data_IF_194292267611
#
_entry.id   IF_194292267611
#
_cell.length_a   1.000
_cell.length_b   1.000
_cell.length_c   1.000
_cell.angle_alpha   90.00
_cell.angle_beta   90.00
_cell.angle_gamma   90.00
#
_symmetry.space_group_name_H-M   'P 1'
#
loop_
_entity.id
_entity.type
_entity.pdbx_description
1 polymer ?
#
# COMPACT_ATOMS: atom_id res chain seq x y z
N UNK A 1 -12.60 -26.28 -0.54
CA UNK A 1 -13.21 -24.70 -0.87
C UNK A 1 -12.56 -24.46 -2.16
N UNK A 2 -13.17 -23.96 -2.49
CA UNK A 2 -12.96 -22.74 -4.02
C UNK A 2 -11.88 -21.42 -3.69
N UNK A 3 -11.41 -21.91 -4.63
CA UNK A 3 -10.04 -20.96 -4.36
C UNK A 3 -10.38 -19.57 -4.62
N UNK A 4 -11.17 -18.75 -3.97
CA UNK A 4 -11.58 -17.35 -4.12
C UNK A 4 -10.40 -16.42 -5.24
N UNK A 5 -11.01 -16.03 -6.38
CA UNK A 5 -10.41 -15.62 -7.42
C UNK A 5 -10.02 -14.21 -7.01
N UNK A 6 -9.10 -13.98 -6.92
CA UNK A 6 -8.82 -11.94 -6.61
C UNK A 6 -7.69 -11.15 -7.42
N UNK A 7 -8.16 -11.84 -8.95
CA UNK A 7 -8.10 -11.22 -9.96
C UNK A 7 -8.94 -10.72 -10.05
N UNK A 8 -10.25 -10.14 -10.15
CA UNK A 8 -11.64 -9.29 -10.30
C UNK A 8 -11.32 -8.63 -9.65
N UNK A 9 -11.02 -8.84 -8.14
CA UNK A 9 -10.81 -7.65 -6.76
C UNK A 9 -9.65 -6.61 -7.28
N UNK A 10 -8.01 -7.35 -7.75
CA UNK A 10 -7.25 -6.25 -8.13
C UNK A 10 -7.78 -5.81 -9.45
N UNK A 11 -8.47 -5.69 -10.19
CA UNK A 11 -8.39 -5.09 -11.41
C UNK A 11 -10.04 -4.12 -10.83
N UNK A 12 -10.58 -4.18 -10.05
CA UNK A 12 -11.22 -3.30 -9.05
C UNK A 12 -10.79 -2.26 -8.71
N UNK A 13 -9.98 -3.15 -7.83
CA UNK A 13 -8.94 -1.63 -6.89
C UNK A 13 -8.60 -0.82 -8.00
N UNK A 14 -7.30 -1.52 -9.05
CA UNK A 14 -6.68 -0.57 -9.92
C UNK A 14 -7.78 0.62 -10.53
N UNK A 15 -9.16 0.31 -10.82
CA UNK A 15 -10.00 1.09 -11.40
C UNK A 15 -10.69 2.18 -10.26
N UNK A 16 -10.59 2.02 -8.88
CA UNK A 16 -11.01 2.97 -7.94
C UNK A 16 -9.73 3.96 -7.59
N UNK A 17 -8.53 2.95 -8.05
CA UNK A 17 -7.23 4.26 -8.27
C UNK A 17 -7.20 5.17 -8.83
N UNK A 18 -7.26 4.65 -10.22
CA UNK A 18 -7.67 5.50 -11.23
C UNK A 18 -8.13 6.81 -11.17
N UNK A 19 -9.62 6.40 -10.57
CA UNK A 19 -10.95 7.22 -10.75
C UNK A 19 -10.78 7.73 -9.30
N UNK A 20 -9.83 7.90 -8.50
CA UNK A 20 -10.23 8.59 -7.48
C UNK A 20 -9.74 10.05 -6.92
N UNK A 21 -10.93 11.12 -6.56
CA UNK A 21 -10.65 12.45 -6.66
C UNK A 21 -9.73 12.87 -5.54
N UNK A 22 -9.72 12.27 -4.45
CA UNK A 22 -8.92 11.97 -3.31
C UNK A 22 -7.69 11.53 -3.45
N UNK A 23 -6.94 10.97 -4.43
CA UNK A 23 -5.50 10.93 -4.10
C UNK A 23 -5.29 12.02 -4.90
N UNK A 24 -4.30 12.14 -4.99
CA UNK A 24 -3.20 13.24 -5.98
C UNK A 24 -2.55 12.18 -7.06
N UNK A 25 -2.62 12.93 -7.98
CA UNK A 25 -1.90 12.47 -9.64
C UNK A 25 -0.97 11.37 -8.77
N UNK A 26 0.41 11.80 -8.16
CA UNK A 26 1.51 11.21 -7.73
C UNK A 26 1.26 9.84 -6.88
N UNK A 27 -0.02 9.64 -6.07
CA UNK A 27 -0.10 8.87 -5.48
C UNK A 27 -0.86 7.51 -6.47
N UNK A 28 -1.64 8.01 -7.36
CA UNK A 28 -1.90 7.21 -8.50
C UNK A 28 -1.15 6.47 -9.18
N UNK A 29 -0.05 6.91 -9.53
CA UNK A 29 1.00 6.75 -9.86
C UNK A 29 1.96 5.95 -9.37
N UNK A 30 1.93 5.96 -8.67
CA UNK A 30 2.89 5.16 -6.98
C UNK A 30 1.92 4.10 -7.12
N UNK A 31 1.01 4.12 -6.67
CA UNK A 31 0.22 2.86 -5.69
C UNK A 31 -0.04 1.74 -7.72
N UNK A 32 -0.01 2.11 -8.44
CA UNK A 32 0.39 1.53 -10.01
C UNK A 32 1.74 0.70 -10.09
N UNK A 33 2.56 1.96 -9.92
CA UNK A 33 4.05 1.28 -10.38
C UNK A 33 4.52 0.26 -9.10
N UNK A 34 3.78 0.31 -8.03
CA UNK A 34 4.00 -0.86 -6.78
C UNK A 34 3.28 -1.34 -7.26
N UNK A 35 2.11 -2.04 -7.66
CA UNK A 35 0.95 -2.88 -7.84
C UNK A 35 1.92 -3.90 -9.16
N UNK A 36 2.37 -2.92 -10.01
CA UNK A 36 3.23 -4.00 -11.01
C UNK A 36 4.92 -4.89 -10.15
N UNK A 37 5.22 -3.41 -9.23
CA UNK A 37 6.53 -4.18 -8.75
C UNK A 37 5.80 -5.43 -7.89
N UNK A 38 5.21 -5.36 -7.27
CA UNK A 38 4.26 -7.34 -6.35
C UNK A 38 4.10 -8.06 -7.69
N UNK A 39 3.30 -7.96 -8.66
CA UNK A 39 3.35 -8.96 -9.88
C UNK A 39 4.57 -9.59 -9.98
N UNK A 40 5.24 -8.43 -10.14
CA UNK A 40 6.83 -9.06 -10.84
C UNK A 40 7.71 -9.79 -9.84
N UNK A 41 7.62 -9.65 -8.08
CA UNK A 41 7.58 -10.44 -7.16
C UNK A 41 7.06 -11.99 -7.26
N UNK A 42 6.05 -11.98 -7.95
CA UNK A 42 5.30 -13.12 -7.99
C UNK A 42 4.57 -13.04 -7.14
N UNK A 43 3.70 -12.06 -5.90
CA UNK A 43 2.55 -12.59 -5.31
C UNK A 43 1.47 -12.58 -5.94
N UNK A 44 0.63 -13.20 -5.02
CA UNK A 44 -0.94 -13.64 -5.54
C UNK A 44 -1.81 -12.85 -5.41
N UNK A 45 -2.81 -12.31 -6.28
CA UNK A 45 -3.59 -11.81 -6.31
C UNK A 45 -4.33 -11.32 -5.06
N UNK A 46 -4.47 -12.53 -3.97
CA UNK A 46 -5.18 -11.79 -3.09
C UNK A 46 -4.08 -10.90 -2.34
N UNK A 47 -2.60 -11.19 -2.24
CA UNK A 47 -1.83 -10.21 -1.37
C UNK A 47 -1.45 -9.20 -1.94
N UNK A 48 -1.42 -9.59 -3.87
CA UNK A 48 -1.88 -7.89 -4.42
C UNK A 48 -2.49 -6.73 -3.82
N UNK A 49 -4.05 -7.70 -4.25
CA UNK A 49 -5.67 -6.53 -3.54
C UNK A 49 -5.34 -5.96 -2.06
N UNK A 50 -4.83 -6.96 -1.15
CA UNK A 50 -4.63 -6.85 0.53
C UNK A 50 -3.67 -5.31 0.53
N UNK A 51 -2.77 -5.30 -0.19
CA UNK A 51 -1.68 -4.55 0.07
C UNK A 51 -2.31 -3.30 -0.62
N UNK A 52 -2.64 -3.28 -2.24
CA UNK A 52 -3.19 -2.34 -2.33
C UNK A 52 -4.05 -1.31 -1.96
N UNK A 53 -5.53 -2.34 -1.16
CA UNK A 53 -6.47 -1.31 -0.76
C UNK A 53 -5.75 -0.36 0.52
N UNK A 54 -5.05 -1.40 1.37
CA UNK A 54 -4.88 -0.56 2.85
C UNK A 54 -3.55 0.73 2.36
N UNK A 55 -3.14 0.44 1.62
CA UNK A 55 -2.11 1.46 0.90
C UNK A 55 -2.91 2.45 0.50
N UNK A 56 -3.79 2.64 -0.29
CA UNK A 56 -4.71 3.44 -1.25
C UNK A 56 -5.49 4.15 0.06
N UNK A 57 -6.17 3.57 1.03
CA UNK A 57 -7.05 4.51 2.36
C UNK A 57 -6.25 4.53 3.07
N UNK A 58 -4.88 4.84 2.79
CA UNK A 58 -3.58 5.38 3.42
C UNK A 58 -3.63 6.78 2.71
N UNK A 59 -3.28 6.35 1.64
CA UNK A 59 -3.10 7.34 0.79
C UNK A 59 -4.25 8.53 0.77
N UNK A 60 -5.85 8.36 1.20
CA UNK A 60 -6.26 8.98 1.00
C UNK A 60 -7.14 9.80 2.26
N UNK A 61 -6.36 9.58 3.42
CA UNK A 61 -5.88 9.87 4.82
C UNK A 61 -5.25 11.27 4.72
N UNK A 62 -4.21 11.46 3.87
CA UNK A 62 -2.95 12.18 3.97
C UNK A 62 -3.32 13.87 3.14
N UNK A 63 -4.69 13.98 3.18
CA UNK A 63 -5.24 15.25 2.90
C UNK A 63 -4.81 16.26 2.04
N UNK A 64 -4.23 15.23 0.94
CA UNK A 64 -3.23 15.68 -0.28
C UNK A 64 -1.68 15.95 -0.23
N UNK A 65 -1.29 15.75 0.88
CA UNK A 65 0.40 15.52 0.68
C UNK A 65 1.27 14.46 0.01
N UNK A 66 0.29 13.40 -0.07
CA UNK A 66 0.63 12.27 -0.94
C UNK A 66 1.56 11.32 -0.01
N UNK A 67 1.17 10.76 -0.53
CA UNK A 67 2.58 8.95 0.07
C UNK A 67 4.23 9.15 -0.10
N UNK A 68 4.55 9.74 -0.78
CA UNK A 68 6.20 10.79 -1.19
C UNK A 68 6.24 11.89 -0.17
N UNK A 69 5.51 12.14 0.41
CA UNK A 69 5.80 13.86 0.96
C UNK A 69 5.52 13.49 2.15
N UNK A 70 5.12 12.21 2.86
CA UNK A 70 4.58 11.69 4.21
C UNK A 70 5.92 11.50 5.25
N UNK A 71 5.52 12.12 6.30
CA UNK A 71 6.55 12.06 7.39
C UNK A 71 6.24 10.75 8.05
N UNK A 72 7.92 10.51 8.86
CA UNK A 72 7.43 9.49 9.77
C UNK A 72 5.94 9.67 10.89
N UNK A 73 5.86 10.86 11.25
CA UNK A 73 4.72 11.65 12.26
C UNK A 73 3.48 11.32 11.55
N UNK A 74 3.42 11.57 10.01
CA UNK A 74 2.14 11.41 9.45
C UNK A 74 2.00 9.84 9.70
N UNK A 75 2.97 9.18 9.56
CA UNK A 75 2.50 7.28 9.65
C UNK A 75 1.89 6.64 10.96
N UNK A 76 2.76 7.92 11.63
CA UNK A 76 2.17 7.34 13.68
C UNK A 76 1.01 7.55 13.50
N UNK A 77 1.06 8.64 13.20
CA UNK A 77 -0.46 9.28 13.26
C UNK A 77 -1.83 8.50 12.69
N UNK A 78 -1.58 7.97 11.78
CA UNK A 78 -2.59 7.40 11.07
C UNK A 78 -2.16 5.75 11.65
N UNK A 79 -0.88 5.08 12.55
CA UNK A 79 -1.14 4.43 12.98
C UNK A 79 -1.89 4.13 14.31
N UNK A 80 -1.78 5.66 15.30
CA UNK A 80 -2.15 5.61 16.20
C UNK A 80 -3.83 5.34 15.98
N UNK A 81 -4.29 6.50 14.91
CA UNK A 81 -5.74 6.11 14.37
C UNK A 81 -6.60 4.97 13.82
N UNK A 82 -5.62 4.27 13.65
CA UNK A 82 -6.06 2.68 13.40
C UNK A 82 -6.34 1.89 14.50
N UNK A 83 -5.16 2.24 15.38
CA UNK A 83 -5.29 1.57 17.02
C UNK A 83 -5.88 2.35 17.79
N UNK A 84 -6.46 2.92 17.78
CA UNK A 84 -7.94 3.91 18.79
C UNK A 84 -9.37 3.22 17.84
N UNK A 85 -9.63 2.57 16.84
CA UNK A 85 -10.44 1.79 16.02
C UNK A 85 -10.90 0.30 16.82
N UNK A 86 -12.13 0.14 16.83
CA UNK A 86 -12.71 -1.05 17.22
C UNK A 86 -12.16 -1.83 15.76
N UNK A 87 -10.89 -2.26 15.67
CA UNK A 87 -10.59 -2.95 14.80
C UNK A 87 -9.99 -5.06 15.59
N UNK A 88 -10.27 -5.86 14.72
CA UNK A 88 -9.18 -6.98 15.23
C UNK A 88 -7.44 -6.72 15.43
N UNK A 89 -6.92 -7.11 16.33
CA UNK A 89 -5.47 -7.01 16.71
C UNK A 89 -4.48 -7.54 15.34
N UNK A 90 -5.36 -8.40 14.46
CA UNK A 90 -4.62 -9.05 13.53
C UNK A 90 -4.59 -7.52 12.10
N UNK A 91 -5.73 -7.38 12.40
CA UNK A 91 -6.12 -5.66 11.57
C UNK A 91 -5.14 -4.89 11.76
N UNK A 92 -5.13 -4.10 12.72
CA UNK A 92 -3.88 -3.40 12.71
C UNK A 92 -2.62 -4.01 13.14
N UNK A 93 -2.24 -5.09 13.04
CA UNK A 93 -0.60 -5.62 12.66
C UNK A 93 -0.47 -5.28 11.16
N UNK A 94 -1.51 -6.03 10.53
CA UNK A 94 -1.69 -5.77 8.94
C UNK A 94 -1.25 -4.17 8.35
N UNK A 95 -2.16 -3.39 9.07
CA UNK A 95 -1.77 -2.02 8.56
C UNK A 95 -0.84 -1.28 8.91
N UNK A 96 0.10 -2.02 9.88
CA UNK A 96 1.62 -1.92 10.27
C UNK A 96 2.55 -2.40 9.23
N UNK A 97 2.42 -3.03 8.98
CA UNK A 97 3.43 -4.12 7.98
C UNK A 97 3.04 -3.99 6.64
N UNK A 98 2.26 -3.37 6.22
CA UNK A 98 1.58 -3.13 4.65
C UNK A 98 2.35 -1.83 4.56
N UNK A 99 2.38 -0.87 5.69
CA UNK A 99 2.69 0.31 5.69
C UNK A 99 4.32 0.25 5.17
N UNK A 100 4.72 -0.35 6.22
CA UNK A 100 6.18 -0.73 6.39
C UNK A 100 7.24 -1.22 4.94
N UNK A 101 5.97 -1.92 4.30
CA UNK A 101 6.52 -2.43 2.90
C UNK A 101 6.50 -1.46 1.87
N UNK A 102 5.60 -0.68 1.99
CA UNK A 102 4.98 -0.06 0.82
C UNK A 102 6.39 1.39 0.95
N UNK A 103 6.60 1.76 2.12
CA UNK A 103 7.30 2.57 2.45
C UNK A 103 8.94 2.30 2.20
N UNK A 104 9.02 0.88 2.10
CA UNK A 104 10.87 0.25 2.10
C UNK A 104 10.87 -0.02 0.62
N UNK A 105 9.83 0.02 -0.12
CA UNK A 105 9.69 -0.49 -1.69
C UNK A 105 9.87 1.35 -2.11
N UNK A 106 9.10 2.40 -1.89
CA UNK A 106 9.16 3.63 -2.39
C UNK A 106 10.80 4.24 -2.12
N UNK A 107 11.35 3.63 -1.13
CA UNK A 107 12.64 4.24 -0.99
C UNK A 107 13.73 3.81 -1.70
N UNK A 108 13.59 2.93 -2.91
CA UNK A 108 14.44 2.08 -3.45
C UNK A 108 14.51 1.08 -2.93
N UNK A 109 14.13 0.29 -2.12
CA UNK A 109 14.73 -0.80 -0.97
C UNK A 109 16.15 -0.72 -0.89
N UNK A 110 16.50 0.13 0.00
CA UNK A 110 18.12 -0.12 0.45
C UNK A 110 18.28 -1.62 1.23
N UNK A 111 18.59 -2.29 0.44
CA UNK A 111 19.94 -3.05 0.22
C UNK A 111 20.67 -3.18 -0.60
N UNK A 112 22.19 -2.52 -0.51
CA UNK A 112 23.04 -2.56 -0.74
C UNK A 112 23.44 -3.41 -1.90
N UNK A 113 22.97 -3.77 -2.90
CA UNK A 113 23.95 -4.76 -4.12
C UNK A 113 25.22 -4.34 -4.21
N UNK A 114 25.76 -4.80 -3.15
CA UNK A 114 27.48 -4.93 -2.82
C UNK A 114 27.67 -6.16 -4.05
N UNK A 115 27.27 -5.95 -5.44
CA UNK A 115 28.11 -6.67 -6.33
C UNK A 115 29.11 -6.32 -7.17
N UNK A 116 30.24 -6.20 -6.60
CA UNK A 116 31.83 -6.02 -6.47
C UNK A 116 32.51 -6.18 -5.42
N UNK A 117 32.81 -7.39 -5.71
CA UNK A 117 33.73 -7.67 -4.70
C UNK A 117 34.11 -9.19 -4.57
#
# INVERSE_FOLDING_TARGET
>A
MPTVDYEPKVRKEVRRIKNSKSLTREDRDLLLEYKRDLEVEGLSDARIFKLLIHTRKFAERLDGKGLAGATEEDIKDLVAGVQKRDLADSTKRDYREILKRFYKWLNGGSTQIWLSG
#
